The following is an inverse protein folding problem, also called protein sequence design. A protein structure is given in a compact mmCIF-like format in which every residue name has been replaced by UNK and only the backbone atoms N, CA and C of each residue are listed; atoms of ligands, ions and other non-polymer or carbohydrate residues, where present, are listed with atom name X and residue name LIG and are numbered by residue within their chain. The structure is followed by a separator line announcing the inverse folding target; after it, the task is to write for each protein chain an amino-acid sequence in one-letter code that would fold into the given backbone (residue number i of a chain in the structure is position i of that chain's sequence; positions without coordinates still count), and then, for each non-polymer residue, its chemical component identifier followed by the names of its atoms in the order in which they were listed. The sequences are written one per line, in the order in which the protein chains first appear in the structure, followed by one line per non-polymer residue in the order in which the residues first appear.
data_IF_816868060368
#
_entry.id   IF_816868060368
#
_cell.length_a   1.000
_cell.length_b   1.000
_cell.length_c   1.000
_cell.angle_alpha   90.00
_cell.angle_beta   90.00
_cell.angle_gamma   90.00
#
_symmetry.space_group_name_H-M   'P 1'
#
loop_
_entity.id
_entity.type
_entity.pdbx_description
1 polymer ?
#
# COMPACT_ATOMS: atom_id res chain seq x y z
N UNK A 1 9.48 -4.74 7.62
CA UNK A 1 10.22 -5.45 6.40
C UNK A 1 9.89 -4.77 4.79
N UNK A 2 10.25 -4.85 4.23
CA UNK A 2 10.05 -4.48 3.25
C UNK A 2 9.08 -5.38 2.25
N UNK A 3 7.77 -5.17 2.01
CA UNK A 3 6.42 -5.89 1.66
C UNK A 3 6.00 -5.45 0.33
N UNK A 4 6.83 -4.85 -0.24
CA UNK A 4 7.07 -4.49 -1.53
C UNK A 4 8.07 -3.71 -2.26
N UNK A 5 9.25 -4.27 -3.22
CA UNK A 5 10.14 -3.61 -3.97
C UNK A 5 9.69 -3.35 -5.55
N UNK A 6 9.75 -2.22 -6.05
CA UNK A 6 9.55 -2.26 -7.59
C UNK A 6 11.11 -2.83 -8.20
N UNK A 7 12.04 -2.84 -8.02
CA UNK A 7 12.72 -3.14 -8.79
C UNK A 7 12.92 -4.98 -8.95
N UNK A 8 12.85 -5.69 -7.68
CA UNK A 8 12.11 -6.93 -7.81
C UNK A 8 11.54 -7.45 -8.50
N UNK A 9 10.20 -6.45 -8.51
CA UNK A 9 8.89 -6.38 -9.44
C UNK A 9 9.19 -6.48 -10.91
N UNK A 10 10.00 -5.58 -11.12
CA UNK A 10 10.92 -4.89 -12.57
C UNK A 10 11.48 -6.20 -12.75
N UNK A 11 12.51 -7.24 -12.56
CA UNK A 11 13.17 -7.57 -12.56
C UNK A 11 12.73 -9.24 -12.97
N UNK A 12 11.84 -9.79 -12.05
CA UNK A 12 10.94 -11.26 -12.37
C UNK A 12 10.42 -10.72 -13.75
N UNK A 13 9.41 -9.88 -13.55
CA UNK A 13 8.74 -9.51 -15.02
C UNK A 13 9.91 -9.54 -16.49
N UNK A 14 10.55 -9.23 -16.57
CA UNK A 14 11.65 -8.79 -17.70
C UNK A 14 12.14 -9.82 -18.45
N UNK A 15 12.84 -11.07 -17.30
CA UNK A 15 12.99 -12.68 -17.39
C UNK A 15 11.54 -13.66 -17.72
N UNK A 16 10.39 -13.10 -17.56
CA UNK A 16 9.53 -13.95 -17.89
C UNK A 16 8.70 -13.96 -18.77
N UNK A 17 8.99 -12.41 -19.63
CA UNK A 17 7.74 -12.83 -21.01
C UNK A 17 8.28 -12.06 -22.43
N UNK A 18 8.64 -12.29 -23.24
CA UNK A 18 9.49 -12.29 -24.73
C UNK A 18 8.78 -11.16 -25.14
N UNK A 19 7.33 -11.36 -25.12
CA UNK A 19 6.21 -10.03 -25.58
C UNK A 19 6.07 -8.69 -25.15
N UNK A 20 6.20 -9.25 -23.82
CA UNK A 20 6.34 -7.88 -22.99
C UNK A 20 7.34 -6.97 -22.60
N UNK A 21 8.97 -7.61 -23.30
CA UNK A 21 9.73 -7.17 -23.38
C UNK A 21 10.17 -6.38 -24.91
N UNK A 22 9.28 -7.02 -26.40
CA UNK A 22 9.13 -6.19 -27.34
C UNK A 22 7.99 -5.23 -26.97
N UNK A 23 6.71 -5.06 -26.55
CA UNK A 23 6.06 -3.99 -26.60
C UNK A 23 6.82 -2.76 -25.50
N UNK A 24 7.62 -3.15 -24.35
CA UNK A 24 8.47 -2.53 -23.65
C UNK A 24 9.22 -1.34 -24.69
N UNK A 25 10.28 -2.53 -25.59
CA UNK A 25 11.06 -1.67 -26.31
C UNK A 25 10.59 -0.82 -27.51
N UNK A 26 9.12 -0.92 -28.11
CA UNK A 26 8.24 -0.03 -29.10
C UNK A 26 7.58 0.67 -28.62
N UNK A 27 7.37 0.85 -27.16
CA UNK A 27 6.53 2.19 -26.57
C UNK A 27 7.08 2.38 -25.33
N UNK A 28 8.35 2.42 -24.56
CA UNK A 28 8.47 2.95 -23.80
C UNK A 28 8.95 4.63 -24.19
N UNK A 29 9.31 5.19 -24.93
CA UNK A 29 9.88 6.31 -24.91
C UNK A 29 8.03 7.12 -25.30
N UNK A 30 7.10 6.67 -25.23
CA UNK A 30 5.80 7.04 -26.06
C UNK A 30 4.68 7.13 -24.16
N UNK A 31 5.24 6.05 -23.99
CA UNK A 31 4.40 5.12 -22.30
C UNK A 31 5.10 4.87 -21.16
N UNK A 32 5.70 5.63 -20.62
CA UNK A 32 6.89 5.32 -19.80
C UNK A 32 6.43 4.88 -18.56
N UNK A 33 5.06 5.36 -18.53
CA UNK A 33 4.68 5.79 -16.94
C UNK A 33 3.56 4.24 -17.15
N UNK A 34 2.67 4.19 -18.48
CA UNK A 34 2.04 2.88 -18.57
C UNK A 34 2.91 1.33 -18.12
N UNK A 35 4.18 1.34 -19.08
CA UNK A 35 4.74 0.44 -18.76
C UNK A 35 5.06 0.22 -17.55
N UNK A 36 5.85 1.16 -16.48
CA UNK A 36 6.38 1.26 -15.17
C UNK A 36 4.76 0.74 -14.12
N UNK A 37 3.90 1.17 -14.15
CA UNK A 37 2.35 0.74 -14.46
C UNK A 37 1.88 -0.94 -14.37
N UNK A 38 2.78 -1.34 -15.73
CA UNK A 38 2.61 -3.00 -16.11
C UNK A 38 3.11 -3.83 -15.28
N UNK A 39 4.41 -3.21 -14.44
CA UNK A 39 4.78 -3.79 -13.48
C UNK A 39 4.12 -4.25 -12.02
N UNK A 40 3.98 -3.18 -11.68
CA UNK A 40 2.69 -3.51 -10.40
C UNK A 40 1.97 -4.47 -10.66
N UNK A 41 1.82 -5.30 -9.25
CA UNK A 41 0.90 -6.32 -9.22
C UNK A 41 1.08 -6.32 -7.37
N UNK A 42 -0.03 -7.32 -7.04
CA UNK A 42 0.26 -8.00 -5.95
C UNK A 42 1.24 -8.57 -5.16
N UNK A 43 1.78 -8.35 -4.71
CA UNK A 43 2.87 -9.45 -3.85
C UNK A 43 2.23 -10.59 -2.94
N UNK A 44 1.56 -11.25 -3.20
CA UNK A 44 1.31 -12.30 -2.49
C UNK A 44 2.24 -12.72 -1.33
N UNK A 45 3.20 -13.13 -1.88
CA UNK A 45 3.85 -14.07 -1.03
C UNK A 45 4.67 -13.15 -0.07
N UNK A 46 5.25 -11.86 -0.20
CA UNK A 46 5.39 -10.88 0.98
C UNK A 46 4.03 -9.84 1.86
N UNK A 47 3.52 -9.80 1.24
CA UNK A 47 2.08 -9.50 1.87
C UNK A 47 1.69 -11.36 3.40
N UNK A 48 1.40 -12.15 2.71
CA UNK A 48 1.46 -12.94 3.60
C UNK A 48 2.23 -13.53 4.29
N UNK A 49 3.68 -13.55 4.27
CA UNK A 49 4.67 -13.41 5.49
C UNK A 49 4.60 -12.21 6.50
N UNK A 50 3.93 -10.74 5.77
CA UNK A 50 3.85 -9.84 6.77
C UNK A 50 2.80 -10.08 7.53
N UNK A 51 1.74 -10.64 7.22
CA UNK A 51 0.35 -11.12 7.69
C UNK A 51 0.58 -11.89 8.67
N UNK A 52 1.81 -13.14 8.35
CA UNK A 52 2.01 -13.80 9.32
C UNK A 52 2.71 -13.53 10.74
N UNK A 53 3.31 -12.07 10.49
CA UNK A 53 4.77 -11.76 11.86
C UNK A 53 3.46 -10.88 12.34
N UNK A 54 2.78 -10.37 11.90
CA UNK A 54 1.98 -9.19 12.77
C UNK A 54 0.78 -9.98 13.23
N UNK A 55 0.01 -10.99 13.02
CA UNK A 55 -0.14 -11.90 14.21
C UNK A 55 0.17 -11.86 15.78
N UNK A 56 1.74 -12.62 15.60
CA UNK A 56 2.42 -12.56 16.84
C UNK A 56 2.64 -11.24 17.49
N UNK A 57 3.31 -10.22 16.60
CA UNK A 57 3.83 -8.91 17.25
C UNK A 57 3.37 -7.50 16.34
N UNK A 58 3.83 -6.29 17.13
CA UNK A 58 3.97 -4.76 16.06
C UNK A 58 4.90 -5.42 15.43
N UNK A 59 4.60 -5.01 13.68
CA UNK A 59 5.51 -5.43 12.74
C UNK A 59 5.29 -4.35 11.71
N UNK A 60 6.04 -3.41 11.50
CA UNK A 60 6.01 -2.32 10.54
C UNK A 60 6.28 -3.15 8.88
N UNK A 61 5.07 -3.14 8.06
CA UNK A 61 5.37 -3.46 6.50
C UNK A 61 6.21 -1.67 5.78
N UNK A 62 6.73 -1.93 5.24
CA UNK A 62 7.43 -0.47 4.57
C UNK A 62 7.77 -1.32 3.08
N UNK A 63 7.80 -0.23 2.20
CA UNK A 63 8.10 -0.34 0.66
C UNK A 63 9.13 0.59 0.53
N UNK A 64 10.17 0.27 -0.43
CA UNK A 64 11.06 0.61 -1.01
C UNK A 64 10.86 0.49 -2.92
N UNK A 65 11.60 1.36 -3.28
CA UNK A 65 11.73 1.56 -4.74
C UNK A 65 13.17 1.60 -5.02
N UNK A 66 13.87 0.88 -4.69
CA UNK A 66 14.96 0.79 -4.57
C UNK A 66 15.62 0.94 -5.85
N UNK A 67 15.75 2.86 -6.12
CA UNK A 67 16.22 3.10 -7.26
C UNK A 67 17.51 3.30 -7.52
N UNK A 68 18.15 2.60 -8.90
CA UNK A 68 19.33 2.35 -9.24
C UNK A 68 19.52 3.46 -10.37
N UNK A 69 19.02 3.52 -11.48
CA UNK A 69 18.88 4.22 -12.76
C UNK A 69 19.67 3.45 -13.35
N UNK A 70 19.97 1.64 -13.68
CA UNK A 70 20.90 0.67 -14.44
C UNK A 70 20.22 -0.27 -15.24
N UNK A 71 18.31 -0.41 -15.24
CA UNK A 71 18.08 -1.31 -16.14
C UNK A 71 17.84 -0.27 -17.31
N UNK A 72 18.94 -0.74 -18.78
CA UNK A 72 18.86 -0.73 -19.78
C UNK A 72 18.22 -1.67 -20.92
N UNK A 73 17.42 -1.40 -21.35
CA UNK A 73 16.72 -2.44 -22.39
C UNK A 73 17.24 -1.89 -24.32
N UNK A 74 17.69 -2.39 -24.99
CA UNK A 74 17.79 -2.24 -26.46
C UNK A 74 17.86 -0.40 -26.34
N UNK A 75 19.00 -0.34 -25.79
CA UNK A 75 19.65 1.21 -25.66
C UNK A 75 18.45 1.96 -24.97
N UNK A 76 17.68 1.99 -24.18
CA UNK A 76 16.67 2.58 -23.93
C UNK A 76 16.79 2.62 -22.33
N UNK A 77 16.77 3.61 -21.51
CA UNK A 77 16.74 3.29 -19.84
C UNK A 77 15.09 3.17 -19.46
N UNK A 78 15.11 2.02 -18.95
CA UNK A 78 13.69 1.90 -18.24
C UNK A 78 13.23 2.15 -17.02
N UNK A 79 14.32 2.48 -16.08
CA UNK A 79 14.20 2.85 -14.66
C UNK A 79 14.60 3.97 -14.03
N UNK A 80 14.51 5.18 -14.84
CA UNK A 80 14.79 6.81 -15.05
C UNK A 80 14.10 7.16 -13.50
N UNK A 81 15.03 8.15 -12.75
CA UNK A 81 15.22 8.46 -11.24
C UNK A 81 13.47 8.77 -11.45
N UNK A 82 13.24 10.04 -12.43
CA UNK A 82 12.46 10.44 -12.30
C UNK A 82 10.64 9.90 -12.43
N UNK A 83 11.07 8.43 -13.46
CA UNK A 83 9.88 7.26 -13.40
C UNK A 83 9.66 6.63 -11.78
N UNK A 84 11.13 6.00 -11.15
CA UNK A 84 10.72 5.35 -10.24
C UNK A 84 10.22 6.31 -8.89
N UNK A 85 10.78 7.14 -8.92
CA UNK A 85 10.86 8.20 -7.53
C UNK A 85 9.37 8.58 -7.26
N UNK A 86 8.06 8.10 -8.78
CA UNK A 86 7.23 8.91 -8.72
C UNK A 86 6.57 7.04 -8.79
N UNK A 87 6.97 6.27 -9.03
CA UNK A 87 6.54 4.35 -8.67
C UNK A 87 5.44 3.95 -7.97
N UNK A 88 6.10 4.33 -6.87
CA UNK A 88 6.48 3.67 -5.13
C UNK A 88 6.55 4.54 -4.33
N UNK A 89 5.85 4.74 -3.54
CA UNK A 89 6.26 6.25 -2.80
C UNK A 89 5.35 5.60 -1.14
N UNK A 90 5.99 6.15 0.17
CA UNK A 90 5.71 5.56 1.69
C UNK A 90 5.37 6.84 1.80
N UNK A 91 4.23 7.16 2.38
CA UNK A 91 3.58 8.10 3.19
C UNK A 91 3.79 7.78 4.55
N UNK A 92 4.22 8.74 5.49
CA UNK A 92 4.43 8.90 6.98
C UNK A 92 3.05 9.78 7.50
N UNK A 93 2.66 9.31 8.23
CA UNK A 93 1.85 10.53 9.09
C UNK A 93 2.64 11.03 10.06
N UNK A 94 2.99 12.14 10.39
CA UNK A 94 3.71 12.84 11.21
C UNK A 94 3.30 14.27 11.51
N UNK A 95 3.22 14.90 12.56
CA UNK A 95 2.69 16.15 13.25
C UNK A 95 3.23 17.19 11.79
N UNK A 96 4.68 17.09 12.03
CA UNK A 96 5.35 18.07 11.23
C UNK A 96 6.95 17.34 10.34
N UNK A 97 6.87 18.16 9.43
CA UNK A 97 7.97 17.52 8.47
C UNK A 97 9.61 17.92 9.20
N UNK A 98 9.61 17.02 10.38
CA UNK A 98 10.92 17.35 10.67
C UNK A 98 11.52 15.49 10.94
N UNK A 99 12.75 15.16 10.80
CA UNK A 99 13.56 13.71 11.13
C UNK A 99 12.95 12.81 12.18
N UNK A 100 12.91 13.56 12.95
CA UNK A 100 12.50 13.15 14.52
C UNK A 100 10.84 12.20 14.53
N UNK A 101 10.35 13.44 13.84
CA UNK A 101 8.83 12.80 13.66
C UNK A 101 8.31 11.58 12.54
N UNK A 102 9.07 12.21 11.60
CA UNK A 102 8.99 11.17 10.91
C UNK A 102 9.70 9.52 11.13
N UNK A 103 10.60 9.64 11.29
CA UNK A 103 11.25 8.30 12.11
C UNK A 103 10.23 8.01 13.38
N UNK A 104 9.88 8.92 13.85
CA UNK A 104 8.47 8.52 15.16
C UNK A 104 7.70 7.98 14.39
N UNK A 105 6.80 8.36 13.40
CA UNK A 105 5.68 7.75 12.29
C UNK A 105 5.73 6.52 12.40
N UNK A 106 7.01 6.26 11.54
CA UNK A 106 7.82 5.37 11.15
C UNK A 106 8.03 3.65 12.16
N UNK A 107 8.23 4.37 12.73
CA UNK A 107 8.23 3.15 14.31
C UNK A 107 7.35 2.76 15.27
N UNK A 108 6.16 3.79 15.06
CA UNK A 108 4.46 3.14 15.38
C UNK A 108 3.97 2.56 13.91
N UNK A 109 4.81 2.45 12.67
CA UNK A 109 4.30 2.03 11.82
C UNK A 109 2.75 2.99 11.30
N UNK A 110 2.65 4.44 11.63
CA UNK A 110 2.29 5.47 10.90
C UNK A 110 2.52 5.58 9.79
N UNK A 111 2.22 4.46 8.83
CA UNK A 111 2.99 4.91 7.20
C UNK A 111 1.86 3.92 6.38
N UNK A 112 1.88 4.07 5.31
CA UNK A 112 1.50 3.34 4.10
C UNK A 112 2.16 3.34 2.82
N UNK A 113 1.95 2.35 1.69
CA UNK A 113 2.79 2.50 0.85
C UNK A 113 1.73 2.91 -0.52
N UNK A 114 1.85 3.76 -1.34
CA UNK A 114 0.99 3.71 -2.49
C UNK A 114 2.18 3.78 -4.08
N UNK A 115 1.17 3.50 -4.66
CA UNK A 115 1.61 3.38 -6.39
C UNK A 115 1.45 4.93 -7.16
N UNK A 116 2.48 5.71 -6.73
CA UNK A 116 2.46 7.06 -7.19
C UNK A 116 1.49 7.23 -8.33
N UNK A 117 2.03 6.82 -9.37
CA UNK A 117 1.78 6.71 -10.70
C UNK A 117 0.08 6.56 -11.17
N UNK A 118 -0.30 5.35 -10.44
CA UNK A 118 -1.71 5.40 -10.52
C UNK A 118 -2.68 6.70 -9.88
N UNK A 119 -2.12 7.64 -8.96
CA UNK A 119 -3.26 8.41 -8.72
C UNK A 119 -2.26 8.75 -6.79
N UNK A 120 -2.39 10.18 -6.80
CA UNK A 120 -2.12 10.97 -5.52
C UNK A 120 -3.03 10.38 -4.44
N UNK A 121 -2.32 9.79 -3.31
CA UNK A 121 -3.12 9.39 -1.98
C UNK A 121 -2.65 10.20 -1.19
N UNK A 122 -2.69 11.45 -1.13
CA UNK A 122 -2.79 12.21 -0.31
C UNK A 122 -4.25 12.41 0.10
N UNK A 123 -4.89 12.70 1.44
CA UNK A 123 -5.57 12.52 2.13
C UNK A 123 -6.59 10.57 2.49
N UNK A 124 -5.59 9.88 2.13
CA UNK A 124 -5.49 8.56 2.67
C UNK A 124 -5.81 8.54 4.14
N UNK A 125 -7.06 7.71 5.07
CA UNK A 125 -7.00 7.54 5.94
C UNK A 125 -7.67 6.57 6.52
N UNK A 126 -6.94 5.69 7.37
CA UNK A 126 -7.22 4.40 8.25
C UNK A 126 -7.47 4.80 9.78
N UNK A 127 -8.59 4.92 10.07
CA UNK A 127 -8.69 5.12 11.52
C UNK A 127 -9.57 4.40 12.45
N UNK A 128 -9.54 3.80 13.88
CA UNK A 128 -10.48 3.40 14.07
C UNK A 128 -11.21 4.23 15.30
N UNK A 129 -12.80 4.39 15.27
CA UNK A 129 -13.38 5.29 16.00
C UNK A 129 -14.57 4.37 16.92
N UNK A 130 -15.02 5.21 17.70
CA UNK A 130 -16.03 4.93 18.66
C UNK A 130 -17.27 5.35 18.56
N UNK A 131 -18.32 4.69 18.69
CA UNK A 131 -20.13 5.46 18.49
C UNK A 131 -20.10 5.17 19.78
N UNK A 132 -21.23 5.97 20.55
CA UNK A 132 -21.88 6.95 19.14
C UNK A 132 -20.78 8.55 19.25
N UNK A 133 -19.65 8.62 19.95
CA UNK A 133 -19.24 9.65 20.06
C UNK A 133 -18.59 10.26 19.01
N UNK A 134 -17.96 9.65 18.37
CA UNK A 134 -17.32 9.69 17.08
C UNK A 134 -16.10 9.76 17.25
N UNK A 135 -15.16 9.96 18.37
CA UNK A 135 -14.25 10.05 19.29
C UNK A 135 -13.17 8.68 18.58
N UNK A 136 -11.99 9.66 17.82
CA UNK A 136 -10.83 8.73 17.60
C UNK A 136 -9.79 7.66 18.29
N UNK A 137 -9.85 6.73 18.36
CA UNK A 137 -9.33 5.82 19.80
C UNK A 137 -7.78 5.95 18.52
N UNK A 138 -7.97 5.74 17.65
CA UNK A 138 -6.52 4.79 16.78
C UNK A 138 -6.36 5.83 14.72
N UNK A 139 -4.96 5.49 14.45
CA UNK A 139 -4.91 5.82 13.39
C UNK A 139 -3.68 4.08 12.39
N UNK A 140 -4.23 3.89 11.65
CA UNK A 140 -2.87 3.04 11.30
C UNK A 140 -1.76 2.79 11.71
N UNK A 141 -1.27 1.72 11.61
CA UNK A 141 -0.58 1.40 12.83
C UNK A 141 -0.38 1.32 14.47
N UNK A 142 -1.80 2.16 14.75
CA UNK A 142 -1.84 1.96 16.31
C UNK A 142 -2.63 1.11 16.74
N UNK A 143 -2.79 0.75 17.90
CA UNK A 143 -3.06 -0.23 18.96
C UNK A 143 -3.75 -0.17 20.18
N UNK A 144 -5.25 -0.48 20.19
CA UNK A 144 -6.12 -0.81 21.12
C UNK A 144 -6.59 -1.55 21.48
N UNK A 145 -7.39 -1.74 22.77
CA UNK A 145 -8.10 -2.77 23.75
C UNK A 145 -9.36 -2.64 22.79
N UNK A 146 -10.05 -3.84 22.45
CA UNK A 146 -11.32 -4.41 22.30
C UNK A 146 -12.49 -3.51 22.86
N UNK A 147 -13.16 -2.78 22.31
CA UNK A 147 -14.30 -2.13 23.11
C UNK A 147 -15.61 -2.17 22.47
N UNK A 148 -16.82 -2.12 23.26
CA UNK A 148 -17.95 -2.33 22.55
C UNK A 148 -18.35 -0.93 21.33
N UNK A 149 -19.10 -0.78 20.62
CA UNK A 149 -19.40 0.01 19.35
C UNK A 149 -17.96 0.58 18.93
N UNK A 150 -17.21 -0.20 18.75
CA UNK A 150 -15.20 0.14 18.18
C UNK A 150 -15.93 -0.10 16.23
N UNK A 151 -15.21 0.88 15.74
CA UNK A 151 -15.47 0.83 13.82
C UNK A 151 -14.21 1.49 13.53
N UNK A 152 -14.02 0.45 12.83
CA UNK A 152 -12.85 0.89 11.41
C UNK A 152 -13.62 1.55 10.39
N UNK A 153 -13.03 2.75 10.35
CA UNK A 153 -13.78 3.71 8.89
C UNK A 153 -11.80 3.65 7.94
N UNK A 154 -12.41 3.58 6.88
CA UNK A 154 -11.14 3.51 5.44
C UNK A 154 -11.97 5.02 4.57
N UNK A 155 -11.36 5.88 4.44
CA UNK A 155 -11.54 6.90 3.52
C UNK A 155 -9.74 6.69 2.33
N UNK A 156 -10.58 6.63 1.55
CA UNK A 156 -9.77 7.09 0.12
C UNK A 156 -10.51 8.22 -0.93
N UNK A 157 -8.44 8.80 -1.40
CA UNK A 157 -8.88 10.33 -2.05
C UNK A 157 -8.98 10.20 -3.25
N UNK A 158 -9.40 8.44 -3.72
CA UNK A 158 -9.94 8.29 -5.21
C UNK A 158 -10.72 6.81 -5.23
N UNK A 159 -11.88 7.21 -5.82
CA UNK A 159 -12.78 5.61 -5.43
C UNK A 159 -11.73 4.49 -6.34
N UNK A 160 -11.93 3.68 -5.34
CA UNK A 160 -11.80 2.01 -5.83
C UNK A 160 -12.27 0.79 -4.88
N UNK A 161 -11.50 0.16 -4.94
CA UNK A 161 -11.75 -1.50 -4.25
C UNK A 161 -10.87 -1.03 -3.06
N UNK A 162 -11.98 -0.75 -2.16
CA UNK A 162 -11.22 -0.91 -0.42
C UNK A 162 -11.41 -2.57 0.37
N UNK A 163 -10.73 -2.76 0.42
CA UNK A 163 -10.04 -4.37 1.03
C UNK A 163 -9.92 -4.45 2.32
N UNK A 164 -10.42 -4.70 3.72
CA UNK A 164 -10.37 -4.54 4.45
C UNK A 164 -10.12 -6.44 4.94
N UNK A 165 -8.90 -6.61 5.39
CA UNK A 165 -8.52 -7.58 5.88
C UNK A 165 -8.74 -7.62 7.57
N UNK A 166 -8.78 -9.13 7.99
CA UNK A 166 -8.41 -9.72 9.48
C UNK A 166 -7.47 -10.84 9.70
N UNK A 167 -6.66 -10.75 10.15
CA UNK A 167 -5.17 -11.78 10.45
C UNK A 167 -5.56 -12.07 8.66
N UNK A 168 -5.01 -11.37 7.66
CA UNK A 168 -4.55 -11.86 6.33
C UNK A 168 -5.70 -12.13 5.39
N UNK A 169 -6.93 -12.52 6.20
CA UNK A 169 -7.91 -12.90 5.41
C UNK A 169 -9.00 -11.60 5.00
N UNK A 170 -9.28 -11.75 3.77
CA UNK A 170 -10.30 -10.34 3.27
C UNK A 170 -11.52 -10.70 3.88
N UNK A 171 -11.93 -10.04 5.09
CA UNK A 171 -13.24 -9.96 5.54
C UNK A 171 -14.50 -8.91 4.78
N UNK A 172 -14.29 -7.93 4.60
CA UNK A 172 -14.63 -6.76 3.68
C UNK A 172 -14.34 -6.11 2.65
N UNK A 173 -15.25 -5.96 1.22
CA UNK A 173 -14.68 -5.15 0.01
C UNK A 173 -15.96 -4.87 -0.04
N UNK A 174 -15.28 -3.27 -0.04
CA UNK A 174 -16.25 -2.23 -0.98
C UNK A 174 -15.86 -1.25 -2.15
N UNK A 175 -16.41 -1.27 -2.89
CA UNK A 175 -16.07 -0.24 -3.98
C UNK A 175 -16.93 1.49 -3.43
N UNK A 176 -15.81 2.14 -3.92
CA UNK A 176 -16.52 3.76 -4.01
C UNK A 176 -15.37 4.37 -2.60
N UNK A 177 -15.42 5.22 -1.80
CA UNK A 177 -14.41 6.28 -1.47
C UNK A 177 -14.37 6.34 0.27
N UNK A 178 -15.19 5.05 0.99
CA UNK A 178 -15.52 5.16 1.87
C UNK A 178 -15.84 3.24 2.79
N UNK A 179 -14.98 2.73 3.65
CA UNK A 179 -15.64 1.52 4.20
C UNK A 179 -15.76 1.50 5.53
N UNK A 180 -17.16 1.26 5.88
CA UNK A 180 -16.69 1.34 7.39
C UNK A 180 -17.04 -0.16 7.91
N UNK A 181 -16.19 -0.36 9.45
CA UNK A 181 -16.88 -2.10 9.67
C UNK A 181 -16.19 -1.64 11.32
N UNK A 182 -18.00 -2.23 11.75
CA UNK A 182 -17.99 -2.85 13.31
C UNK A 182 -17.01 -3.88 13.62
N UNK A 183 -16.18 -3.45 14.79
CA UNK A 183 -14.90 -4.50 14.91
C UNK A 183 -15.78 -5.59 15.72
N UNK A 184 -15.80 -6.88 15.70
CA UNK A 184 -16.94 -7.94 16.82
C UNK A 184 -15.76 -8.98 17.14
N UNK A 185 -14.61 -8.31 17.14
CA UNK A 185 -13.64 -9.32 18.06
C UNK A 185 -12.14 -8.73 17.92
N UNK A 186 -11.24 -9.01 18.47
CA UNK A 186 -9.68 -8.60 18.62
C UNK A 186 -8.91 -9.34 17.47
N UNK A 187 -8.01 -8.76 16.58
CA UNK A 187 -7.20 -8.85 15.63
C UNK A 187 -6.47 -7.87 14.82
N UNK A 188 -5.85 -8.53 14.09
CA UNK A 188 -4.78 -7.35 12.93
C UNK A 188 -5.84 -7.02 11.80
N UNK A 189 -5.44 -5.45 11.92
CA UNK A 189 -6.51 -5.40 10.76
C UNK A 189 -6.17 -4.30 9.99
N UNK A 190 -6.30 -4.79 8.77
CA UNK A 190 -4.91 -4.32 7.71
C UNK A 190 -5.45 -3.97 6.51
N UNK A 191 -5.70 -2.44 5.59
CA UNK A 191 -6.12 -2.06 4.53
C UNK A 191 -5.14 -2.11 3.02
N UNK A 192 -6.26 -2.84 2.11
CA UNK A 192 -5.70 -2.82 0.58
C UNK A 192 -6.67 -2.06 0.03
N UNK A 193 -6.16 -0.81 -0.98
CA UNK A 193 -6.68 -0.17 -2.09
C UNK A 193 -6.15 -0.59 -3.66
N UNK A 194 -7.28 -0.74 -4.29
CA UNK A 194 -6.88 -1.33 -5.47
C UNK A 194 -7.94 -0.26 -6.40
N UNK A 195 -7.34 0.38 -7.72
CA UNK A 195 -7.55 1.46 -8.53
C UNK A 195 -8.24 0.50 -9.91
N UNK A 196 -9.04 1.17 -10.43
CA UNK A 196 -9.60 0.63 -11.95
C UNK A 196 -8.44 1.45 -13.31
N UNK A 197 -7.51 0.70 -13.65
CA UNK A 197 -6.96 0.99 -14.72
C UNK A 197 -7.35 -0.05 -16.25
N UNK A 198 -7.72 0.87 -16.76
CA UNK A 198 -8.30 0.26 -18.08
C UNK A 198 -9.66 -0.83 -17.79
N UNK A 199 -9.02 -1.88 -18.01
CA UNK A 199 -10.12 -3.16 -17.94
C UNK A 199 -10.00 -3.62 -16.57
N UNK A 200 -8.67 -3.40 -15.61
CA UNK A 200 -7.77 -4.40 -14.84
C UNK A 200 -8.01 -3.51 -13.37
N UNK A 201 -8.36 -4.08 -12.19
CA UNK A 201 -8.20 -3.73 -11.04
C UNK A 201 -6.60 -4.02 -10.63
N UNK A 202 -5.94 -2.45 -10.31
CA UNK A 202 -4.57 -2.75 -10.19
C UNK A 202 -4.48 -2.39 -8.28
N UNK A 203 -3.45 -3.21 -7.67
CA UNK A 203 -3.34 -2.46 -6.15
C UNK A 203 -2.90 -1.36 -6.22
N UNK A 204 -3.03 -0.56 -5.94
CA UNK A 204 -2.43 1.25 -5.22
C UNK A 204 -2.39 1.58 -3.88
N UNK A 205 -2.62 1.40 -2.44
CA UNK A 205 -2.48 1.57 -1.27
C UNK A 205 -2.42 0.22 -0.86
N UNK A 206 -1.58 -0.04 0.13
CA UNK A 206 -1.33 -1.17 1.29
C UNK A 206 -1.03 0.01 2.72
N UNK A 207 -1.62 -0.38 3.47
CA UNK A 207 -1.78 0.24 4.91
C UNK A 207 -1.41 -0.68 6.62
N UNK A 208 -0.20 -0.23 6.92
CA UNK A 208 -0.20 -0.43 7.87
C UNK A 208 -1.32 -1.00 8.77
N UNK A 209 -1.84 -2.44 9.87
CA UNK A 209 -2.60 -2.74 10.39
C UNK A 209 -2.67 -1.57 11.50
N UNK A 210 -4.22 -1.59 11.87
CA UNK A 210 -4.69 -1.33 13.14
C UNK A 210 -4.48 -2.71 13.84
N UNK A 211 -3.92 -2.36 15.13
CA UNK A 211 -3.98 -3.81 16.34
C UNK A 211 -5.00 -3.52 17.20
N UNK A 212 -5.72 -4.63 16.88
CA UNK A 212 -7.47 -4.64 17.95
C UNK A 212 -6.99 -5.93 19.20
N UNK A 213 -6.68 -5.70 20.14
CA UNK A 213 -6.60 -6.45 21.15
C UNK A 213 -7.29 -6.94 22.77
N UNK A 214 -7.26 -8.31 22.97
CA UNK A 214 -8.31 -8.64 24.07
C UNK A 214 -8.14 -7.60 25.21
#
# INVERSE_FOLDING_TARGET
MEIYDIADAMREKIIDVPRELLQFALTSDKYPEEIMLAVVERMNWHLAQWDTLTRDRRFVGVAGNDAHQNLALLGRQLDRYDLIFRALNMHVLAPSLTEENIIAGLREGRCFASFGLLGDAAGFQFTAREIPTGTQRAVLGGELKMQDGLVLEVQSPIPGVLTLLRDGIPIRREEGRLLRHGVDRPGVYRVEVSLRVVDRWRPWIFANPIYVRA
#
